data_IF_636306533278
#
_entry.id   IF_636306533278
#
_cell.length_a   1.000
_cell.length_b   1.000
_cell.length_c   1.000
_cell.angle_alpha   90.00
_cell.angle_beta   90.00
_cell.angle_gamma   90.00
#
_symmetry.space_group_name_H-M   'P 1'
#
loop_
_entity.id
_entity.type
_entity.pdbx_description
1 polymer ?
#
# COMPACT_ATOMS: atom_id res chain seq x y z
N UNK A 1 -44.64 -36.35 12.93
CA UNK A 1 -43.57 -35.29 14.26
C UNK A 1 -42.65 -35.01 13.83
N UNK A 2 -41.58 -36.03 13.01
CA UNK A 2 -40.44 -35.38 12.64
C UNK A 2 -39.87 -35.08 11.54
N UNK A 3 -40.79 -34.61 10.55
CA UNK A 3 -40.91 -33.62 9.17
C UNK A 3 -40.90 -32.62 9.31
N UNK A 4 -41.92 -31.91 10.78
CA UNK A 4 -41.96 -30.64 11.20
C UNK A 4 -40.93 -29.68 11.89
N UNK A 5 -39.68 -30.49 12.49
CA UNK A 5 -38.75 -30.38 12.89
C UNK A 5 -37.54 -30.08 11.96
N UNK A 6 -37.39 -30.98 10.94
CA UNK A 6 -36.28 -31.15 10.07
C UNK A 6 -36.34 -29.69 8.68
N UNK A 7 -37.70 -29.21 8.56
CA UNK A 7 -37.82 -27.83 8.06
C UNK A 7 -37.71 -26.91 8.77
N UNK A 8 -37.61 -26.88 10.24
CA UNK A 8 -37.68 -25.73 11.11
C UNK A 8 -35.99 -25.96 11.68
N UNK A 9 -35.50 -26.65 11.22
CA UNK A 9 -34.04 -27.02 11.77
C UNK A 9 -33.39 -26.06 10.42
N UNK A 10 -33.88 -26.56 8.75
CA UNK A 10 -33.49 -25.68 7.66
C UNK A 10 -33.66 -24.65 7.75
N UNK A 11 -35.08 -24.03 7.92
CA UNK A 11 -34.86 -22.72 8.27
C UNK A 11 -34.35 -21.90 8.65
N UNK A 12 -33.98 -22.24 10.27
CA UNK A 12 -33.10 -21.62 10.87
C UNK A 12 -31.31 -21.76 10.72
N UNK A 13 -30.92 -22.44 9.71
CA UNK A 13 -29.67 -22.77 8.98
C UNK A 13 -29.87 -21.66 8.11
N UNK A 14 -30.97 -21.61 7.41
CA UNK A 14 -31.00 -20.52 6.45
C UNK A 14 -31.30 -19.39 6.97
N UNK A 15 -31.77 -18.71 7.91
CA UNK A 15 -31.60 -17.50 8.78
C UNK A 15 -30.44 -16.66 8.91
N UNK A 16 -29.49 -17.70 9.13
CA UNK A 16 -28.34 -17.53 8.74
C UNK A 16 -27.18 -17.35 7.53
N UNK A 17 -28.00 -17.12 6.70
CA UNK A 17 -27.69 -17.04 5.19
C UNK A 17 -27.29 -15.50 5.41
N UNK A 18 -25.59 -15.61 5.39
CA UNK A 18 -24.74 -14.77 5.20
C UNK A 18 -25.45 -12.70 5.08
N UNK A 19 -25.98 -12.41 6.11
CA UNK A 19 -25.50 -11.18 6.02
C UNK A 19 -24.15 -10.59 5.95
N UNK A 20 -24.23 -10.21 4.24
CA UNK A 20 -22.45 -9.97 4.30
C UNK A 20 -22.26 -8.72 4.95
N UNK A 21 -21.88 -8.55 5.93
CA UNK A 21 -21.55 -6.96 6.46
C UNK A 21 -20.38 -6.06 5.55
N UNK A 22 -20.99 -5.83 4.83
CA UNK A 22 -19.67 -4.83 4.43
C UNK A 22 -19.82 -3.28 5.24
N UNK A 23 -18.80 -3.46 5.48
CA UNK A 23 -17.35 -2.99 6.52
C UNK A 23 -17.12 -1.56 5.68
N UNK A 24 -16.72 -0.38 6.25
CA UNK A 24 -16.72 1.30 5.58
C UNK A 24 -15.50 1.15 6.69
N UNK A 25 -13.93 1.42 6.00
CA UNK A 25 -12.98 1.41 7.43
C UNK A 25 -12.62 2.95 5.68
N UNK A 26 -12.30 4.00 6.82
CA UNK A 26 -11.76 4.96 6.28
C UNK A 26 -10.17 5.12 6.03
N UNK A 27 -9.48 5.09 5.03
CA UNK A 27 -7.85 4.99 5.28
C UNK A 27 -7.74 6.62 4.49
N UNK A 28 -6.78 7.42 5.75
CA UNK A 28 -5.97 8.61 5.08
C UNK A 28 -4.50 8.43 5.30
N UNK A 29 -4.32 8.98 3.94
CA UNK A 29 -3.34 8.99 3.68
C UNK A 29 -2.33 10.19 3.39
N UNK A 30 -0.93 10.30 3.67
CA UNK A 30 0.07 11.62 3.04
C UNK A 30 1.61 10.63 2.55
N UNK A 31 2.16 11.42 1.33
CA UNK A 31 3.30 10.81 1.10
C UNK A 31 4.25 12.01 0.84
N UNK A 32 5.61 12.01 0.65
CA UNK A 32 6.01 13.19 0.39
C UNK A 32 6.47 14.18 0.78
N UNK A 33 6.76 14.27 2.21
CA UNK A 33 6.22 14.97 3.64
C UNK A 33 7.70 15.99 3.29
N UNK A 34 8.73 15.40 2.89
CA UNK A 34 9.92 15.94 3.01
C UNK A 34 10.84 17.70 3.65
N UNK A 35 10.09 16.81 5.27
CA UNK A 35 10.54 17.68 6.45
C UNK A 35 9.87 18.85 5.96
N UNK A 36 8.32 19.36 5.44
CA UNK A 36 8.03 20.34 5.55
C UNK A 36 7.04 20.63 6.47
N UNK A 37 7.91 20.75 8.14
CA UNK A 37 7.31 20.74 9.26
C UNK A 37 6.59 21.97 9.81
N UNK A 38 6.80 23.24 8.67
CA UNK A 38 6.42 24.57 8.87
C UNK A 38 5.56 24.68 7.72
N UNK A 39 4.67 25.59 7.30
CA UNK A 39 3.59 26.22 6.24
C UNK A 39 4.33 27.04 5.16
N UNK A 40 4.20 26.85 3.91
CA UNK A 40 4.84 26.85 2.52
C UNK A 40 5.12 28.39 2.73
N UNK A 41 6.46 29.34 1.94
CA UNK A 41 7.32 30.22 2.08
C UNK A 41 5.55 30.94 1.50
N UNK A 42 5.18 30.55 0.32
CA UNK A 42 4.24 31.06 -0.53
C UNK A 42 2.85 31.30 -0.16
N UNK A 43 2.26 30.40 0.91
CA UNK A 43 1.12 30.48 1.08
C UNK A 43 1.14 29.89 2.96
N UNK A 44 0.82 31.01 3.62
CA UNK A 44 0.89 30.66 5.28
C UNK A 44 -0.36 29.85 5.73
N UNK A 45 -1.42 29.50 4.96
CA UNK A 45 -2.56 28.43 5.09
C UNK A 45 -1.94 27.01 4.78
N UNK A 46 -1.19 26.88 3.71
CA UNK A 46 -0.86 25.98 3.35
C UNK A 46 0.43 24.99 3.88
N UNK A 47 0.53 22.96 4.16
CA UNK A 47 0.95 23.22 4.58
C UNK A 47 1.52 22.63 6.62
N UNK A 48 2.70 22.31 6.79
CA UNK A 48 2.71 22.27 8.11
C UNK A 48 2.23 21.03 8.90
N UNK A 49 3.35 20.63 9.50
CA UNK A 49 2.62 19.17 10.33
C UNK A 49 1.66 19.19 11.53
N UNK A 50 1.72 20.01 12.15
CA UNK A 50 0.85 21.13 13.02
C UNK A 50 -0.78 20.72 12.44
N UNK A 51 -0.75 21.62 11.30
CA UNK A 51 -1.93 21.60 10.49
C UNK A 51 -2.81 20.36 10.07
N UNK A 52 -2.06 19.79 9.49
CA UNK A 52 -1.75 18.14 8.94
C UNK A 52 -2.27 17.19 10.08
N UNK A 53 -1.60 17.62 11.51
CA UNK A 53 -1.90 16.72 12.79
C UNK A 53 -3.65 17.09 13.00
N UNK A 54 -3.77 18.39 12.97
CA UNK A 54 -4.88 18.38 13.68
C UNK A 54 -6.27 18.20 12.43
N UNK A 55 -5.80 18.16 11.28
CA UNK A 55 -7.01 17.46 10.28
C UNK A 55 -6.97 16.39 10.06
N UNK A 56 -6.09 15.40 10.45
CA UNK A 56 -6.16 13.50 11.09
C UNK A 56 -6.91 13.28 11.99
N UNK A 57 -6.62 14.02 12.57
CA UNK A 57 -7.30 14.22 14.68
C UNK A 57 -8.87 14.72 13.94
N UNK A 58 -8.98 15.29 13.44
CA UNK A 58 -10.80 15.75 13.00
C UNK A 58 -11.34 15.02 12.14
N UNK A 59 -10.91 14.24 10.94
CA UNK A 59 -11.47 13.25 10.10
C UNK A 59 -11.49 11.97 10.78
N UNK A 60 -10.47 11.67 11.80
CA UNK A 60 -10.49 10.31 12.00
C UNK A 60 -11.76 10.48 13.37
N UNK A 61 -11.55 11.51 14.08
CA UNK A 61 -12.94 11.82 15.44
C UNK A 61 -14.45 11.86 14.71
N UNK A 62 -14.49 12.22 13.15
CA UNK A 62 -15.53 12.47 12.66
C UNK A 62 -15.82 11.28 11.81
N UNK A 63 -15.07 10.17 10.99
CA UNK A 63 -15.52 8.85 11.60
C UNK A 63 -15.54 8.02 12.18
N UNK A 64 -15.00 8.25 13.52
CA UNK A 64 -15.20 7.38 14.84
C UNK A 64 -16.73 7.64 15.44
N UNK A 65 -16.81 8.90 15.23
CA UNK A 65 -18.91 9.03 15.54
C UNK A 65 -19.77 8.61 14.75
N UNK A 66 -18.98 7.70 13.60
CA UNK A 66 -20.23 7.12 12.79
C UNK A 66 -20.17 5.36 12.97
N UNK A 67 -18.79 4.90 13.69
CA UNK A 67 -18.70 3.89 14.05
C UNK A 67 -18.20 3.33 12.77
N UNK A 68 -16.84 4.36 11.86
CA UNK A 68 -15.90 3.46 11.09
C UNK A 68 -14.79 3.86 11.77
N UNK A 69 -13.51 2.53 11.51
CA UNK A 69 -12.64 2.71 11.87
C UNK A 69 -11.63 3.49 10.81
N UNK A 70 -10.23 4.05 11.18
CA UNK A 70 -9.46 5.11 10.38
C UNK A 70 -8.16 3.76 10.37
N UNK A 71 -7.14 4.36 9.33
CA UNK A 71 -5.98 3.32 8.74
C UNK A 71 -5.56 4.73 8.55
N UNK A 72 -4.04 5.67 9.55
CA UNK A 72 -3.68 6.59 8.52
C UNK A 72 -2.33 6.16 8.22
N UNK A 73 -1.98 6.28 6.87
CA UNK A 73 -0.95 5.76 6.13
C UNK A 73 -0.36 6.83 5.63
N UNK A 74 1.51 6.57 5.51
CA UNK A 74 2.19 7.23 4.85
C UNK A 74 3.06 6.53 4.06
N UNK A 75 3.29 6.78 2.68
CA UNK A 75 3.94 6.38 1.27
C UNK A 75 5.34 6.99 1.34
N UNK A 76 5.97 7.55 2.37
CA UNK A 76 7.30 7.66 2.43
C UNK A 76 7.20 8.50 1.85
N UNK A 77 9.32 9.12 1.83
CA UNK A 77 9.52 10.63 1.76
C UNK A 77 9.65 11.31 2.81
N UNK A 78 9.37 11.45 3.88
CA UNK A 78 8.96 11.90 4.75
C UNK A 78 10.05 12.63 5.55
N UNK A 79 11.61 12.33 5.58
CA UNK A 79 12.71 12.91 6.15
C UNK A 79 13.62 13.65 5.29
N UNK A 80 14.04 13.16 4.03
CA UNK A 80 14.49 14.50 3.33
C UNK A 80 14.08 15.57 2.56
N UNK A 81 14.45 16.81 2.53
CA UNK A 81 13.95 17.90 1.81
C UNK A 81 13.71 19.24 2.33
N UNK A 82 14.04 19.35 3.88
CA UNK A 82 14.48 20.67 4.57
C UNK A 82 15.80 21.06 5.02
N UNK A 83 15.84 22.21 5.87
CA UNK A 83 16.52 22.62 6.97
C UNK A 83 16.33 21.84 7.96
N UNK A 84 15.70 21.36 8.70
CA UNK A 84 15.51 20.04 9.40
C UNK A 84 16.08 19.19 8.83
N UNK A 85 16.13 18.21 8.46
CA UNK A 85 16.93 17.22 7.76
C UNK A 85 18.70 17.35 7.71
N UNK A 86 18.83 18.59 7.12
CA UNK A 86 20.09 19.02 7.70
C UNK A 86 21.05 19.29 8.96
N UNK A 87 20.17 19.40 9.63
CA UNK A 87 20.23 19.76 11.00
C UNK A 87 20.71 18.42 12.08
N UNK A 88 20.21 17.74 11.91
CA UNK A 88 20.37 15.83 12.48
C UNK A 88 19.95 14.93 12.06
N UNK A 89 20.02 15.15 10.39
CA UNK A 89 19.77 13.79 9.91
C UNK A 89 18.17 13.46 9.95
N UNK A 90 17.74 14.44 10.00
CA UNK A 90 16.05 13.99 10.16
C UNK A 90 15.77 13.11 11.41
N UNK A 91 15.97 13.07 12.50
CA UNK A 91 15.87 12.14 13.22
C UNK A 91 14.65 12.99 14.48
N UNK A 92 14.74 14.52 14.38
CA UNK A 92 13.54 15.41 15.33
C UNK A 92 12.53 14.74 14.14
N UNK A 93 12.39 14.76 12.77
CA UNK A 93 11.83 14.84 12.17
C UNK A 93 10.68 12.96 12.50
N UNK A 94 11.32 11.79 12.46
CA UNK A 94 11.36 10.58 13.00
C UNK A 94 10.76 10.86 14.40
N UNK A 95 10.85 11.59 15.02
CA UNK A 95 10.03 11.86 16.59
C UNK A 95 8.77 12.58 16.31
N UNK A 96 8.74 13.45 15.16
CA UNK A 96 7.17 14.03 14.58
C UNK A 96 6.49 13.52 14.14
N UNK A 97 7.28 12.56 13.64
CA UNK A 97 6.20 11.36 12.96
C UNK A 97 5.65 10.31 13.91
N UNK A 98 6.49 10.23 14.73
CA UNK A 98 5.44 9.36 16.05
C UNK A 98 4.14 10.23 16.60
N UNK A 99 4.45 11.48 16.91
CA UNK A 99 3.08 12.06 16.94
C UNK A 99 2.17 12.55 16.27
N UNK A 100 2.54 11.91 14.43
CA UNK A 100 1.11 12.27 13.80
C UNK A 100 0.31 11.58 14.12
N UNK A 101 0.24 10.00 14.71
CA UNK A 101 -0.67 9.06 15.00
C UNK A 101 -0.80 8.26 13.28
N UNK A 102 0.07 7.81 12.76
CA UNK A 102 0.25 6.65 11.62
C UNK A 102 0.17 5.69 12.66
N UNK A 103 -0.46 4.72 11.15
CA UNK A 103 -0.67 3.22 11.68
C UNK A 103 0.55 2.42 11.09
N UNK A 104 0.94 2.84 9.38
CA UNK A 104 2.03 2.57 8.84
C UNK A 104 2.52 3.40 7.91
N UNK A 105 3.97 3.26 7.80
CA UNK A 105 4.71 4.43 6.95
C UNK A 105 5.51 3.32 6.13
N UNK A 106 5.60 3.67 5.05
CA UNK A 106 6.67 2.96 3.84
C UNK A 106 8.51 3.85 4.11
N UNK A 107 8.96 3.69 4.00
CA UNK A 107 10.69 4.29 3.58
C UNK A 107 10.55 4.47 2.21
N UNK A 108 10.46 5.45 1.77
CA UNK A 108 11.07 6.37 0.22
C UNK A 108 12.33 6.08 -0.21
N UNK A 109 12.78 6.69 -1.35
CA UNK A 109 14.31 6.82 -1.55
C UNK A 109 14.92 7.80 -0.90
N UNK A 110 14.47 9.36 -0.85
CA UNK A 110 14.90 10.18 0.10
C UNK A 110 15.14 9.30 1.86
N UNK A 111 14.53 8.65 2.47
CA UNK A 111 14.73 8.04 3.58
C UNK A 111 15.79 7.65 3.77
N UNK A 112 16.92 6.90 2.66
CA UNK A 112 17.80 5.98 2.78
C UNK A 112 18.66 6.74 2.54
N UNK A 113 18.77 8.00 2.27
CA UNK A 113 19.85 9.05 2.01
C UNK A 113 20.64 8.86 3.15
N UNK A 114 20.41 9.06 4.35
CA UNK A 114 21.25 8.75 5.68
C UNK A 114 22.18 7.41 5.47
N UNK A 115 21.59 6.43 4.76
CA UNK A 115 22.48 4.77 4.68
C UNK A 115 21.92 3.87 5.99
N UNK A 116 22.43 2.93 5.62
CA UNK A 116 21.62 1.86 6.47
C UNK A 116 22.11 1.59 8.13
N UNK A 117 23.49 2.05 7.81
CA UNK A 117 23.96 2.42 9.25
C UNK A 117 23.40 3.37 10.03
N UNK A 118 22.82 4.88 9.78
CA UNK A 118 22.70 5.63 10.27
C UNK A 118 21.36 5.32 10.62
N UNK A 119 20.36 4.67 10.00
CA UNK A 119 19.10 4.20 9.47
C UNK A 119 18.94 3.78 10.92
N UNK A 120 19.66 2.48 10.88
CA UNK A 120 19.83 1.03 12.08
C UNK A 120 19.96 1.94 13.39
N UNK A 121 21.11 3.15 13.65
CA UNK A 121 21.49 3.65 14.83
C UNK A 121 19.92 4.68 15.16
N UNK A 122 19.40 5.01 14.12
CA UNK A 122 17.88 6.28 14.04
C UNK A 122 16.84 5.45 15.13
N UNK A 123 16.54 4.10 14.21
CA UNK A 123 15.70 3.19 14.58
C UNK A 123 15.61 2.94 16.07
N UNK A 124 16.69 2.76 16.99
CA UNK A 124 17.56 2.56 18.01
C UNK A 124 17.07 3.70 18.86
N UNK A 125 17.03 4.54 18.70
CA UNK A 125 17.11 5.99 19.28
C UNK A 125 15.55 6.51 19.48
N UNK A 126 15.33 6.83 18.31
CA UNK A 126 13.52 7.32 18.29
C UNK A 126 12.45 6.02 18.45
N UNK A 127 12.40 5.01 18.25
CA UNK A 127 11.68 4.08 18.40
C UNK A 127 10.54 4.57 17.75
N UNK A 128 9.72 3.70 16.42
CA UNK A 128 8.83 4.66 15.60
C UNK A 128 7.91 3.99 16.64
N UNK A 129 6.35 4.24 17.35
CA UNK A 129 5.08 3.90 17.34
C UNK A 129 3.95 3.34 15.98
N UNK A 130 4.55 3.69 14.72
CA UNK A 130 3.86 3.20 13.45
C UNK A 130 4.52 1.94 13.35
N UNK A 131 3.92 1.30 12.79
CA UNK A 131 4.62 0.09 11.50
C UNK A 131 5.58 0.85 10.66
N UNK A 132 6.48 0.12 10.53
CA UNK A 132 7.95 1.06 9.22
C UNK A 132 8.26 -0.47 8.38
N UNK A 133 7.39 0.10 6.77
CA UNK A 133 7.49 -1.50 6.14
C UNK A 133 8.24 -1.07 4.91
N UNK A 134 9.15 -2.00 4.56
CA UNK A 134 9.85 -2.16 3.26
C UNK A 134 9.58 -4.17 2.75
N UNK A 135 8.98 -4.55 2.11
CA UNK A 135 8.95 -5.66 1.70
C UNK A 135 10.12 -6.01 1.19
N UNK A 136 10.68 -5.31 0.55
CA UNK A 136 11.84 -5.69 -0.57
C UNK A 136 12.98 -5.15 -0.43
N UNK A 137 13.21 -4.93 0.85
CA UNK A 137 14.49 -4.73 1.18
C UNK A 137 15.20 -5.69 2.82
N UNK A 138 16.49 -5.66 2.57
CA UNK A 138 16.82 -6.57 3.37
C UNK A 138 18.21 -6.18 3.37
N UNK A 139 19.08 -6.51 5.02
CA UNK A 139 20.36 -6.05 5.28
C UNK A 139 21.42 -7.21 5.60
N UNK A 140 22.55 -7.36 5.81
CA UNK A 140 23.37 -7.99 6.19
C UNK A 140 22.69 -7.96 7.91
N UNK A 141 23.28 -9.51 8.84
CA UNK A 141 23.07 -9.51 9.68
C UNK A 141 23.48 -8.81 10.99
N UNK A 142 24.47 -7.78 10.95
CA UNK A 142 24.73 -6.70 12.15
C UNK A 142 23.90 -5.68 12.07
N UNK A 143 23.08 -5.30 11.29
CA UNK A 143 22.09 -4.35 10.97
C UNK A 143 20.79 -5.00 11.81
N UNK A 144 20.94 -5.64 12.94
CA UNK A 144 19.95 -5.99 13.94
C UNK A 144 18.23 -5.21 14.21
N UNK A 145 18.55 -3.93 14.05
CA UNK A 145 17.85 -2.82 14.99
C UNK A 145 16.42 -2.27 13.63
N UNK A 146 17.45 -2.63 12.33
CA UNK A 146 16.35 -1.98 10.77
C UNK A 146 15.84 -3.65 10.64
N UNK A 147 16.41 -4.97 10.88
CA UNK A 147 15.86 -6.09 10.29
C UNK A 147 14.38 -6.32 11.74
N UNK A 148 14.71 -5.73 12.50
CA UNK A 148 13.85 -5.94 13.63
C UNK A 148 12.51 -4.93 13.47
N UNK A 149 12.86 -3.84 13.43
CA UNK A 149 11.98 -2.79 13.02
C UNK A 149 11.38 -2.67 11.73
N UNK A 150 11.78 -2.96 11.08
CA UNK A 150 11.27 -2.88 9.66
C UNK A 150 10.70 -4.05 9.30
N UNK A 151 9.29 -4.02 8.50
CA UNK A 151 8.71 -5.28 8.71
C UNK A 151 8.38 -5.24 6.74
N UNK A 152 8.21 -6.30 6.01
CA UNK A 152 7.60 -6.64 5.22
C UNK A 152 6.11 -5.85 5.18
N UNK A 153 5.34 -5.95 5.95
CA UNK A 153 3.52 -5.78 6.03
C UNK A 153 3.52 -5.77 7.71
N UNK A 154 2.23 -4.69 7.95
CA UNK A 154 1.48 -4.87 9.24
C UNK A 154 0.06 -5.44 8.51
N UNK A 155 -0.56 -6.37 9.27
CA UNK A 155 -2.10 -6.56 9.18
C UNK A 155 -2.82 -6.03 10.69
N UNK A 156 -3.57 -5.32 9.91
CA UNK A 156 -5.11 -4.84 11.26
C UNK A 156 -5.89 -5.55 11.23
N UNK A 157 -6.64 -6.05 12.04
CA UNK A 157 -7.65 -6.62 12.26
C UNK A 157 -8.92 -5.69 13.12
N UNK A 158 -10.04 -5.36 11.76
CA UNK A 158 -10.98 -4.63 12.25
C UNK A 158 -12.25 -5.43 12.00
N UNK A 159 -13.38 -5.49 12.85
CA UNK A 159 -13.77 -5.97 13.01
C UNK A 159 -14.12 -7.80 12.64
N UNK A 160 -13.18 -8.07 12.64
CA UNK A 160 -13.13 -9.37 11.81
C UNK A 160 -12.16 -9.54 10.51
N UNK A 161 -12.02 -8.20 10.01
CA UNK A 161 -11.96 -8.35 8.41
C UNK A 161 -10.27 -7.98 9.01
N UNK A 162 -9.36 -9.12 8.23
CA UNK A 162 -8.31 -9.05 8.38
C UNK A 162 -7.71 -7.58 7.05
N UNK A 163 -7.09 -6.79 7.06
CA UNK A 163 -6.47 -5.88 6.23
C UNK A 163 -5.28 -5.90 6.38
N UNK A 164 -4.14 -6.08 5.47
CA UNK A 164 -2.97 -6.47 5.31
C UNK A 164 -2.21 -5.28 4.37
N UNK A 165 -1.37 -4.56 4.97
CA UNK A 165 -0.52 -3.58 4.80
C UNK A 165 0.73 -4.03 4.17
N UNK A 166 1.05 -3.90 2.97
CA UNK A 166 2.15 -4.22 2.57
C UNK A 166 3.33 -3.16 1.94
N UNK A 167 4.52 -3.13 2.36
CA UNK A 167 5.13 -1.80 2.24
C UNK A 167 6.18 -1.96 1.23
N UNK A 168 6.18 -1.60 -0.02
CA UNK A 168 7.45 -1.76 -1.04
C UNK A 168 8.02 0.07 -1.28
N UNK A 169 9.08 0.46 -1.16
CA UNK A 169 10.14 1.07 -1.82
C UNK A 169 10.69 0.98 -2.97
N UNK A 170 10.94 1.88 -3.99
CA UNK A 170 11.63 2.11 -5.26
C UNK A 170 12.83 1.97 -5.21
N UNK A 171 13.27 0.90 -6.19
CA UNK A 171 14.40 0.20 -6.55
C UNK A 171 15.74 0.82 -7.60
N UNK A 172 15.07 2.03 -7.67
CA UNK A 172 16.16 3.20 -8.38
C UNK A 172 17.26 3.18 -7.91
N UNK A 173 18.28 2.88 -9.47
CA UNK A 173 20.05 2.75 -9.42
C UNK A 173 20.24 3.91 -9.10
N UNK A 174 19.92 5.23 -9.16
CA UNK A 174 20.03 6.49 -8.57
C UNK A 174 20.49 6.36 -6.87
N UNK A 175 19.75 5.64 -6.24
CA UNK A 175 19.37 5.96 -5.21
C UNK A 175 20.07 4.98 -4.02
N UNK A 176 20.83 4.01 -4.84
CA UNK A 176 21.18 2.70 -4.38
C UNK A 176 22.94 2.99 -3.77
N UNK A 177 23.72 4.33 -3.91
CA UNK A 177 24.63 4.32 -3.93
C UNK A 177 24.50 4.84 -2.24
N UNK A 178 23.43 5.06 -1.58
CA UNK A 178 23.67 5.03 -0.08
C UNK A 178 22.99 4.40 0.58
N UNK A 179 22.56 3.17 -0.11
CA UNK A 179 22.58 1.82 0.37
C UNK A 179 23.54 0.76 1.07
N UNK A 180 24.39 1.44 1.53
CA UNK A 180 25.84 1.20 1.76
C UNK A 180 25.78 -0.71 2.14
N UNK A 181 24.96 -1.22 2.68
CA UNK A 181 24.99 -2.69 3.66
C UNK A 181 23.38 -3.22 3.31
N UNK A 182 22.74 -2.41 2.73
CA UNK A 182 21.07 -3.31 2.70
C UNK A 182 21.25 -3.74 0.83
N UNK A 183 19.92 -4.24 0.63
CA UNK A 183 19.64 -4.48 -0.57
C UNK A 183 18.12 -4.16 -1.29
N UNK A 184 17.44 -3.47 -1.84
CA UNK A 184 16.42 -3.01 -2.44
C UNK A 184 16.17 -4.07 -3.67
N UNK A 185 15.16 -4.97 -3.42
CA UNK A 185 15.27 -6.21 -4.48
C UNK A 185 13.92 -5.47 -5.53
N UNK A 186 13.45 -5.60 -7.13
CA UNK A 186 12.10 -5.13 -7.31
C UNK A 186 11.18 -5.45 -6.83
N UNK A 187 10.59 -4.63 -6.82
CA UNK A 187 9.27 -3.74 -6.03
C UNK A 187 8.01 -4.85 -6.91
N UNK A 188 7.82 -4.74 -8.01
CA UNK A 188 6.79 -5.84 -8.59
C UNK A 188 7.05 -7.66 -8.27
N UNK A 189 8.34 -7.89 -7.78
CA UNK A 189 8.67 -9.27 -7.62
C UNK A 189 8.00 -9.54 -6.51
N UNK A 190 8.47 -8.52 -5.83
CA UNK A 190 8.33 -8.58 -4.06
C UNK A 190 7.09 -8.54 -3.79
N UNK A 191 6.03 -7.13 -4.58
CA UNK A 191 4.59 -7.19 -4.33
C UNK A 191 4.01 -8.47 -4.28
N UNK A 192 4.37 -9.01 -5.89
CA UNK A 192 3.63 -10.11 -6.26
C UNK A 192 3.66 -11.78 -5.11
N UNK A 193 4.71 -11.93 -4.82
CA UNK A 193 5.44 -12.45 -4.17
C UNK A 193 4.58 -12.46 -2.28
N UNK A 194 4.75 -11.48 -1.73
CA UNK A 194 3.92 -11.00 -0.92
C UNK A 194 2.70 -10.93 -0.74
N UNK A 195 1.57 -10.28 -1.69
CA UNK A 195 0.52 -10.11 -1.46
C UNK A 195 -0.19 -11.61 -1.81
N UNK A 196 0.57 -12.76 -2.39
CA UNK A 196 -0.28 -14.02 -2.49
C UNK A 196 -0.27 -14.68 -0.98
N UNK A 197 0.62 -13.80 -0.68
CA UNK A 197 1.21 -14.68 0.81
C UNK A 197 0.19 -14.41 1.70
N UNK A 198 0.47 -13.28 1.73
CA UNK A 198 -0.68 -12.41 3.00
C UNK A 198 -2.08 -12.47 2.48
N UNK A 199 -2.70 -12.87 1.21
CA UNK A 199 -3.88 -13.86 0.99
C UNK A 199 -3.97 -15.12 1.31
N UNK A 200 -3.35 -16.12 0.87
CA UNK A 200 -3.09 -17.55 1.45
C UNK A 200 -3.33 -17.73 2.96
N UNK A 201 -2.48 -16.39 3.66
CA UNK A 201 -2.33 -16.74 5.34
C UNK A 201 -3.45 -15.88 5.69
N UNK A 202 -5.47 -15.68 5.10
CA UNK A 202 -6.20 -15.13 4.99
C UNK A 202 -6.31 -13.85 5.44
N UNK A 203 -5.43 -12.73 4.72
CA UNK A 203 -6.10 -11.69 4.68
C UNK A 203 -7.32 -11.21 3.38
N UNK A 204 -8.57 -10.47 3.82
CA UNK A 204 -9.38 -10.13 3.09
C UNK A 204 -9.23 -9.47 2.58
N UNK A 205 -8.15 -7.91 2.84
CA UNK A 205 -8.04 -6.87 1.81
C UNK A 205 -6.23 -6.82 2.21
N UNK A 206 -6.14 -6.58 0.90
CA UNK A 206 -4.27 -6.43 1.13
C UNK A 206 -3.64 -4.58 0.31
N UNK A 207 -3.55 -3.87 1.09
CA UNK A 207 -3.12 -2.71 1.22
C UNK A 207 -1.64 -2.37 0.07
N UNK A 208 -1.02 -1.95 -0.82
CA UNK A 208 0.22 -2.45 -0.81
C UNK A 208 0.29 -0.44 -1.17
N UNK A 209 1.16 0.27 0.18
CA UNK A 209 1.78 1.14 0.73
C UNK A 209 3.32 1.06 0.11
N UNK A 210 3.17 2.03 -1.10
CA UNK A 210 4.45 2.43 -1.94
C UNK A 210 5.07 3.74 -2.21
N UNK A 211 6.57 3.28 -2.68
CA UNK A 211 7.22 4.73 -2.70
C UNK A 211 7.61 4.11 -4.22
N UNK A 212 7.17 4.08 -5.16
CA UNK A 212 7.04 3.29 -6.85
C UNK A 212 7.47 4.64 -7.51
N UNK A 213 5.95 5.44 -7.62
CA UNK A 213 5.75 6.54 -8.62
C UNK A 213 4.36 6.04 -9.54
N UNK A 214 3.83 6.93 -9.82
CA UNK A 214 2.53 6.11 -10.37
C UNK A 214 2.30 5.33 -11.49
N UNK A 215 3.44 5.06 -12.32
CA UNK A 215 3.43 4.39 -13.45
C UNK A 215 4.03 3.10 -12.89
N UNK A 216 4.84 2.98 -11.82
CA UNK A 216 5.28 1.55 -11.34
C UNK A 216 4.06 0.82 -10.53
N UNK A 217 3.39 1.71 -9.92
CA UNK A 217 2.22 1.63 -9.00
C UNK A 217 0.97 1.05 -9.98
N UNK A 218 0.83 1.57 -10.97
CA UNK A 218 0.17 1.09 -12.19
C UNK A 218 0.44 -0.86 -12.68
N UNK A 219 1.89 -0.55 -13.03
CA UNK A 219 2.33 -2.11 -12.88
C UNK A 219 1.83 -3.08 -12.01
N UNK A 220 2.20 -2.35 -10.84
CA UNK A 220 1.94 -3.40 -9.38
C UNK A 220 0.34 -3.61 -9.18
N UNK A 221 -0.28 -2.78 -9.43
CA UNK A 221 -1.71 -3.40 -9.32
C UNK A 221 -2.24 -4.08 -10.87
N UNK A 222 -1.48 -4.18 -11.80
CA UNK A 222 -2.14 -5.15 -13.11
C UNK A 222 -1.58 -6.65 -12.56
N UNK A 223 -0.28 -6.41 -11.76
CA UNK A 223 0.58 -7.81 -11.64
C UNK A 223 0.35 -8.76 -9.99
N UNK A 224 0.10 -7.80 -9.25
CA UNK A 224 0.20 -8.19 -8.12
C UNK A 224 -1.76 -8.57 -7.63
N UNK A 225 -1.86 -9.41 -6.16
CA UNK A 225 -2.76 -9.47 -6.06
C UNK A 225 -3.32 -8.67 -4.83
N UNK A 226 -2.95 -7.71 -4.88
CA UNK A 226 -3.70 -5.94 -4.18
C UNK A 226 -5.03 -5.53 -4.53
N UNK A 227 -5.58 -4.99 -3.49
CA UNK A 227 -7.29 -4.34 -3.96
C UNK A 227 -6.87 -3.02 -3.98
N UNK A 228 -6.09 -2.02 -3.18
CA UNK A 228 -5.70 -0.83 -3.42
C UNK A 228 -4.44 -0.24 -3.18
N UNK A 229 -4.04 0.17 -3.74
CA UNK A 229 -2.56 1.16 -3.91
C UNK A 229 -2.93 2.38 -3.35
N UNK A 230 -1.95 2.66 -2.72
CA UNK A 230 -1.81 3.99 -1.84
C UNK A 230 -0.41 4.35 -2.22
N UNK A 231 0.28 5.09 -2.80
CA UNK A 231 1.51 5.88 -3.53
C UNK A 231 2.10 7.28 -3.07
N UNK A 232 3.56 6.88 -3.68
CA UNK A 232 4.31 8.30 -3.43
C UNK A 232 4.98 8.60 -4.86
N UNK A 233 6.65 9.16 -4.32
CA UNK A 233 7.57 9.13 -5.14
C UNK A 233 7.47 9.97 -6.70
N UNK A 234 6.16 10.31 -7.27
CA UNK A 234 6.16 11.00 -8.45
C UNK A 234 5.26 12.32 -8.07
N UNK A 235 5.25 13.14 -7.04
CA UNK A 235 4.28 13.61 -6.67
C UNK A 235 3.23 13.99 -7.06
N UNK A 236 2.88 13.10 -7.77
CA UNK A 236 1.46 13.09 -8.79
C UNK A 236 -0.16 13.21 -7.80
N UNK A 237 -0.58 14.47 -7.87
CA UNK A 237 -1.78 14.96 -7.00
C UNK A 237 -3.14 14.12 -8.30
N UNK A 238 -4.00 13.24 -7.48
CA UNK A 238 -4.76 12.59 -7.98
C UNK A 238 -5.81 13.05 -7.12
N UNK A 239 -6.52 13.66 -7.43
CA UNK A 239 -8.00 14.20 -7.53
C UNK A 239 -8.83 12.69 -7.14
N UNK A 240 -9.01 12.39 -7.90
CA UNK A 240 -9.76 10.85 -8.25
C UNK A 240 -9.00 9.72 -8.23
N UNK A 241 -9.26 8.65 -7.87
CA UNK A 241 -8.63 7.23 -7.95
C UNK A 241 -8.44 7.24 -9.36
N UNK A 242 -7.01 6.44 -9.35
CA UNK A 242 -7.52 6.04 -11.10
C UNK A 242 -7.25 4.35 -10.93
N UNK A 243 -8.42 3.80 -11.53
CA UNK A 243 -8.60 2.29 -11.59
C UNK A 243 -7.62 1.95 -12.62
N UNK A 244 -7.02 0.49 -12.12
CA UNK A 244 -6.70 0.00 -13.16
C UNK A 244 -6.91 -1.69 -13.24
N UNK A 245 -7.14 -1.93 -14.69
CA UNK A 245 -8.35 -3.45 -15.11
C UNK A 245 -6.72 -4.03 -14.93
N UNK A 246 -7.18 -5.70 -14.04
CA UNK A 246 -6.41 -6.83 -13.72
C UNK A 246 -6.22 -7.67 -14.95
N UNK A 247 -6.96 -7.69 -16.07
CA UNK A 247 -7.23 -8.28 -17.19
C UNK A 247 -6.26 -7.78 -18.14
N UNK A 248 -6.22 -6.59 -18.50
CA UNK A 248 -4.99 -6.52 -19.23
C UNK A 248 -3.61 -7.33 -19.32
N UNK A 249 -3.20 -7.59 -17.95
CA UNK A 249 -1.84 -8.46 -17.85
C UNK A 249 -2.14 -9.82 -18.29
N UNK A 250 -3.20 -10.68 -18.27
CA UNK A 250 -3.55 -11.58 -18.58
C UNK A 250 -3.86 -12.09 -20.18
N UNK A 251 -4.19 -11.19 -21.13
CA UNK A 251 -4.20 -11.27 -22.05
C UNK A 251 -2.60 -10.66 -22.41
N UNK A 252 -1.94 -9.45 -22.30
CA UNK A 252 -0.76 -9.58 -22.95
C UNK A 252 0.15 -10.70 -22.41
N UNK A 253 0.47 -11.31 -21.62
CA UNK A 253 0.83 -13.49 -21.18
C UNK A 253 0.54 -14.27 -21.66
N UNK A 254 -0.98 -13.86 -22.01
CA UNK A 254 -1.23 -15.44 -22.88
C UNK A 254 -1.03 -15.12 -24.31
N UNK A 255 -1.10 -13.67 -24.89
CA UNK A 255 -0.89 -13.09 -25.99
C UNK A 255 0.33 -13.48 -26.39
N UNK A 256 1.73 -13.48 -25.53
CA UNK A 256 3.13 -13.44 -25.52
C UNK A 256 3.24 -14.69 -25.13
N UNK A 257 2.65 -15.89 -24.73
CA UNK A 257 2.81 -17.91 -24.90
C UNK A 257 2.14 -17.75 -25.90
N UNK A 258 0.95 -17.35 -26.31
CA UNK A 258 0.61 -17.75 -27.99
C UNK A 258 1.24 -17.68 -29.15
N UNK A 259 2.08 -16.22 -29.12
CA UNK A 259 3.08 -15.67 -30.20
C UNK A 259 4.13 -16.53 -30.20
N UNK A 260 4.26 -17.24 -29.02
CA UNK A 260 5.28 -18.42 -28.90
C UNK A 260 4.86 -19.94 -28.99
N UNK A 261 3.18 -19.99 -28.72
CA UNK A 261 2.92 -21.01 -29.50
C UNK A 261 2.61 -21.13 -30.97
N UNK A 262 2.27 -19.86 -31.58
CA UNK A 262 1.49 -19.54 -32.96
C UNK A 262 2.38 -19.57 -34.07
N UNK A 263 4.13 -20.21 -33.52
CA UNK A 263 4.55 -20.87 -34.97
C UNK A 263 4.18 -22.19 -34.74
N UNK A 264 3.19 -22.43 -34.50
CA UNK A 264 2.54 -24.01 -34.61
C UNK A 264 1.08 -23.66 -34.62
N UNK A 265 0.38 -23.74 -36.06
CA UNK A 265 -0.98 -23.67 -36.49
C UNK A 265 -1.92 -22.94 -36.40
N UNK A 266 -2.19 -22.40 -37.69
CA UNK A 266 -3.24 -21.44 -38.09
C UNK A 266 -4.80 -22.06 -37.92
N UNK A 267 -5.48 -21.24 -38.11
CA UNK A 267 -6.68 -20.97 -38.57
C UNK A 267 -7.70 -21.46 -37.45
N UNK A 268 -8.78 -20.51 -37.44
CA UNK A 268 -10.48 -20.97 -37.53
C UNK A 268 -10.75 -20.44 -36.01
N UNK A 269 -11.76 -19.22 -35.77
CA UNK A 269 -13.00 -19.35 -36.01
C UNK A 269 -13.31 -17.92 -35.57
N UNK A 270 -14.10 -16.88 -36.71
CA UNK A 270 -14.48 -15.92 -36.33
C UNK A 270 -16.26 -16.10 -35.92
N UNK A 271 -16.77 -15.92 -34.91
CA UNK A 271 -18.39 -15.89 -34.64
C UNK A 271 -18.46 -15.79 -33.47
N UNK A 272 -18.01 -15.96 -32.19
CA UNK A 272 -18.33 -16.11 -30.90
C UNK A 272 -17.97 -15.20 -29.87
N UNK A 273 -17.91 -13.45 -30.45
CA UNK A 273 -17.11 -12.88 -30.51
C UNK A 273 -18.40 -11.87 -29.89
N UNK A 274 -19.83 -11.56 -29.88
CA UNK A 274 -20.80 -10.73 -29.27
C UNK A 274 -21.06 -11.59 -28.37
N UNK A 275 -21.64 -12.75 -27.95
CA UNK A 275 -22.46 -13.04 -26.77
C UNK A 275 -21.40 -13.50 -25.67
N UNK A 276 -19.84 -13.01 -25.61
CA UNK A 276 -18.41 -13.01 -24.87
C UNK A 276 -18.52 -11.75 -24.07
N UNK A 277 -19.14 -10.61 -25.05
CA UNK A 277 -18.21 -8.81 -24.32
C UNK A 277 -19.37 -8.90 -23.46
N UNK A 278 -20.72 -9.28 -23.15
CA UNK A 278 -21.89 -8.83 -22.70
C UNK A 278 -21.51 -9.67 -20.96
N UNK A 279 -20.97 -11.22 -21.41
CA UNK A 279 -20.89 -11.86 -20.16
C UNK A 279 -19.69 -11.34 -19.51
N UNK A 280 -18.09 -10.44 -19.94
CA UNK A 280 -16.82 -10.22 -19.66
C UNK A 280 -16.79 -9.00 -18.52
N UNK A 281 -18.27 -7.96 -18.60
CA UNK A 281 -18.25 -7.07 -17.66
C UNK A 281 -18.22 -7.40 -16.29
N UNK A 282 -19.12 -8.20 -16.11
CA UNK A 282 -20.08 -8.80 -14.64
C UNK A 282 -18.26 -9.00 -13.53
N UNK A 283 -17.02 -9.38 -14.05
CA UNK A 283 -15.96 -9.77 -13.82
C UNK A 283 -14.59 -8.88 -13.53
N UNK A 284 -14.60 -7.93 -13.86
CA UNK A 284 -13.89 -6.71 -14.33
C UNK A 284 -13.24 -6.49 -12.47
N UNK A 285 -12.01 -6.93 -12.19
CA UNK A 285 -11.78 -6.88 -10.55
C UNK A 285 -10.60 -5.37 -11.34
N UNK A 286 -11.40 -4.28 -10.72
CA UNK A 286 -10.18 -3.08 -10.93
C UNK A 286 -9.58 -3.17 -9.49
N UNK A 287 -8.05 -2.28 -9.40
CA UNK A 287 -7.62 -1.55 -8.60
C UNK A 287 -7.12 -0.40 -8.12
N UNK A 288 -7.97 0.44 -7.68
CA UNK A 288 -7.39 1.57 -7.62
C UNK A 288 -6.23 2.17 -6.98
N UNK A 289 -5.87 2.92 -7.62
CA UNK A 289 -4.70 3.99 -7.05
C UNK A 289 -4.92 5.05 -6.82
N UNK A 290 -4.32 5.64 -5.11
CA UNK A 290 -4.52 6.64 -4.60
C UNK A 290 -3.51 7.72 -4.47
N UNK A 291 -2.97 8.62 -4.59
CA UNK A 291 -1.70 9.17 -4.36
C UNK A 291 -1.93 10.86 -4.19
N UNK A 292 -1.21 11.31 -2.77
CA UNK A 292 -1.63 13.13 -2.54
C UNK A 292 -0.76 13.58 -2.78
N UNK A 293 -0.92 14.89 -3.80
CA UNK A 293 -0.02 15.84 -4.39
C UNK A 293 0.86 16.22 -3.68
N UNK A 294 1.76 16.81 -3.42
CA UNK A 294 2.68 17.28 -2.60
C UNK A 294 2.56 18.53 -2.78
#
# INVERSE_FOLDING_TARGET
>A
MNKLWTVLCVLIGFLNALSGQAKLVQILHTNDLHSYLESTIKDPNKGGYAALKALIDKERQRAQRRGIETLVLDAGDFLEGNLFFLSDGGKQVMKVMNHMGYDAVVLGNHDWLMGTRQMDQYLKEVSPNFSLLAANFTTKDDFTVIQKTLKPQKTFNIDGIKISVLGLTTDELFYRWANDQGKITSPIRSGKKWSKKLKKDGSDFVIALTHLGLEIDKELAQKADVDLVVGGHSHTALYEPVFVDKKQSRSREKDKEKDKEKDKEKDKEKDKEKDRDEVKEENRKYVPIVQAGS
#
